data_IF_157139521576
#
_entry.id   IF_157139521576
#
_cell.length_a   1.000
_cell.length_b   1.000
_cell.length_c   1.000
_cell.angle_alpha   90.00
_cell.angle_beta   90.00
_cell.angle_gamma   90.00
#
_symmetry.space_group_name_H-M   'P 1'
#
loop_
_entity.id
_entity.type
_entity.pdbx_description
1 polymer ?
#
# COMPACT_ATOMS: atom_id res chain seq x y z
N UNK A 1 9.78 2.60 -3.29
CA UNK A 1 11.17 1.84 -4.11
C UNK A 1 10.79 1.18 -5.75
N UNK A 2 9.47 0.65 -5.59
CA UNK A 2 9.16 -0.46 -7.29
C UNK A 2 9.24 0.27 -8.31
N UNK A 3 8.15 1.40 -8.38
CA UNK A 3 8.26 2.13 -9.30
C UNK A 3 9.58 2.77 -9.90
N UNK A 4 10.58 3.02 -8.46
CA UNK A 4 11.76 3.38 -9.84
C UNK A 4 12.74 2.70 -10.35
N UNK A 5 12.51 0.76 -10.20
CA UNK A 5 12.94 0.15 -10.32
C UNK A 5 12.38 -0.39 -12.09
N UNK A 6 11.40 -0.28 -11.77
CA UNK A 6 10.62 -0.18 -13.42
C UNK A 6 10.75 0.93 -14.30
N UNK A 7 10.61 2.20 -13.94
CA UNK A 7 11.40 3.50 -14.38
C UNK A 7 12.64 3.19 -15.09
N UNK A 8 13.55 2.44 -14.04
CA UNK A 8 15.08 2.28 -14.73
C UNK A 8 15.29 1.03 -15.46
N UNK A 9 14.03 0.35 -15.70
CA UNK A 9 14.03 -1.21 -17.14
C UNK A 9 14.33 -0.86 -18.15
N UNK A 10 15.17 -1.53 -18.89
CA UNK A 10 15.83 -1.03 -20.12
C UNK A 10 16.21 -2.46 -21.07
N UNK A 11 15.60 -2.37 -22.06
CA UNK A 11 15.67 -3.31 -23.09
C UNK A 11 17.18 -3.94 -23.20
N UNK A 12 17.21 -5.11 -23.89
CA UNK A 12 18.69 -5.46 -23.91
C UNK A 12 19.62 -4.58 -24.82
N UNK A 13 19.60 -3.71 -25.67
CA UNK A 13 19.99 -2.15 -26.21
C UNK A 13 20.33 -1.80 -25.47
N UNK A 14 19.73 -1.41 -24.01
CA UNK A 14 20.19 -0.18 -23.15
C UNK A 14 19.11 0.82 -23.08
N UNK A 15 17.76 0.56 -23.93
CA UNK A 15 16.95 1.70 -24.10
C UNK A 15 15.93 1.76 -22.88
N UNK A 16 15.48 2.32 -22.58
CA UNK A 16 14.06 2.55 -21.34
C UNK A 16 13.10 2.10 -21.69
N UNK A 17 12.46 1.21 -21.37
CA UNK A 17 11.27 0.46 -21.67
C UNK A 17 9.91 1.35 -21.25
N UNK A 18 10.46 2.28 -19.82
CA UNK A 18 9.57 3.33 -19.88
C UNK A 18 9.87 4.50 -20.30
N UNK A 19 9.43 5.68 -20.52
CA UNK A 19 9.99 7.12 -21.13
C UNK A 19 9.05 8.03 -20.36
N UNK A 20 9.40 8.61 -19.13
CA UNK A 20 8.91 9.89 -18.48
C UNK A 20 8.65 11.06 -19.38
N UNK A 21 9.00 11.36 -20.62
CA UNK A 21 9.24 12.25 -21.56
C UNK A 21 8.11 12.48 -22.07
N UNK A 22 7.25 12.07 -22.43
CA UNK A 22 5.90 12.12 -22.75
C UNK A 22 4.97 12.74 -22.48
N UNK A 23 5.17 13.56 -21.08
CA UNK A 23 4.07 14.06 -20.38
C UNK A 23 4.09 13.42 -19.13
N UNK A 24 3.53 14.62 -17.60
CA UNK A 24 3.81 14.06 -16.17
C UNK A 24 3.67 12.89 -15.95
N UNK A 25 4.52 12.29 -15.56
CA UNK A 25 5.00 10.87 -14.42
C UNK A 25 3.74 9.91 -14.93
N UNK A 26 4.13 8.72 -15.55
CA UNK A 26 3.31 8.13 -16.49
C UNK A 26 2.13 7.04 -15.17
N UNK A 27 0.91 8.06 -15.03
CA UNK A 27 0.20 7.85 -13.93
C UNK A 27 -0.59 6.62 -14.31
N UNK A 28 -0.03 5.63 -15.74
CA UNK A 28 -0.14 4.65 -16.01
C UNK A 28 0.62 3.31 -16.67
N UNK A 29 1.48 2.66 -16.27
CA UNK A 29 1.95 1.53 -16.91
C UNK A 29 1.34 0.65 -17.63
N UNK A 30 1.71 0.60 -19.17
CA UNK A 30 0.56 -0.07 -19.94
C UNK A 30 -0.98 -0.04 -19.63
N UNK A 31 -0.87 1.23 -19.81
CA UNK A 31 -2.99 1.55 -19.45
C UNK A 31 -2.94 1.20 -18.43
N UNK A 32 -2.58 1.02 -17.03
CA UNK A 32 -3.33 0.60 -15.84
C UNK A 32 -2.39 1.60 -14.80
N UNK A 33 -3.42 2.16 -14.56
CA UNK A 33 -2.96 2.94 -13.28
C UNK A 33 -2.00 2.44 -11.96
N UNK A 34 -0.93 3.53 -11.46
CA UNK A 34 0.18 3.33 -10.72
C UNK A 34 -0.14 4.14 -9.40
N UNK A 35 0.02 3.11 -8.45
CA UNK A 35 -0.11 3.48 -6.56
C UNK A 35 1.18 3.61 -6.17
N UNK A 36 1.66 4.14 -5.54
CA UNK A 36 2.71 4.25 -4.69
C UNK A 36 1.97 3.95 -3.52
N UNK A 37 2.37 2.92 -2.98
CA UNK A 37 1.56 3.14 -1.36
C UNK A 37 2.56 2.41 -0.29
N UNK A 38 2.92 3.63 0.67
CA UNK A 38 4.21 3.40 1.93
C UNK A 38 4.39 2.04 2.48
N UNK A 39 3.08 1.84 2.93
CA UNK A 39 2.72 0.51 3.73
C UNK A 39 3.67 -1.44 2.55
N UNK A 40 3.47 -0.64 1.66
CA UNK A 40 4.36 -1.99 0.79
C UNK A 40 5.45 -2.45 1.23
N UNK A 41 5.95 -3.73 1.40
CA UNK A 41 7.10 -3.70 2.14
C UNK A 41 8.31 -3.55 0.82
N UNK A 42 9.13 -2.56 1.19
CA UNK A 42 10.53 -2.48 0.61
C UNK A 42 11.37 -3.80 0.77
N UNK A 43 11.44 -4.46 1.63
CA UNK A 43 12.32 -5.94 1.96
C UNK A 43 11.20 -6.89 2.60
N UNK A 44 11.46 -7.98 1.85
CA UNK A 44 10.80 -9.06 2.58
C UNK A 44 11.83 -9.95 3.66
N UNK A 45 12.95 -9.57 3.73
CA UNK A 45 13.77 -10.06 5.45
C UNK A 45 15.34 -9.82 5.12
N UNK A 46 15.92 -11.23 5.10
CA UNK A 46 17.00 -11.34 4.69
C UNK A 46 17.48 -11.86 3.52
N UNK A 47 17.72 -10.74 2.61
CA UNK A 47 17.66 -11.49 0.86
C UNK A 47 18.02 -10.12 0.55
N UNK A 48 18.26 -10.49 -1.37
CA UNK A 48 18.19 -9.53 -2.16
C UNK A 48 17.26 -8.77 -2.82
N UNK A 49 16.10 -9.48 -2.31
CA UNK A 49 14.88 -9.11 -2.79
C UNK A 49 14.24 -7.60 -2.67
N UNK A 50 14.42 -6.57 -3.01
CA UNK A 50 14.60 -5.40 -2.99
C UNK A 50 13.19 -4.45 -3.03
N UNK A 51 12.05 -5.38 -3.40
CA UNK A 51 10.93 -4.49 -3.73
C UNK A 51 9.70 -5.53 -3.73
N UNK A 52 8.04 -5.38 -3.27
CA UNK A 52 7.22 -6.11 -3.41
C UNK A 52 6.41 -4.82 -4.83
N UNK A 53 5.85 -5.36 -5.72
CA UNK A 53 4.69 -5.03 -6.47
C UNK A 53 3.41 -5.94 -6.71
N UNK A 54 2.09 -5.26 -6.20
CA UNK A 54 1.16 -5.90 -6.12
C UNK A 54 0.77 -5.33 -7.74
N UNK A 55 0.31 -6.58 -8.90
CA UNK A 55 -0.46 -6.29 -9.65
C UNK A 55 -2.06 -6.71 -10.12
N UNK A 56 -3.12 -6.22 -10.36
CA UNK A 56 -3.93 -6.81 -10.60
C UNK A 56 -5.77 -6.05 -10.54
N UNK A 57 -6.58 -6.33 -10.13
CA UNK A 57 -7.70 -6.05 -10.32
C UNK A 57 -8.29 -5.83 -8.78
N UNK A 58 -8.17 -4.86 -7.97
CA UNK A 58 -8.77 -4.71 -6.90
C UNK A 58 -9.96 -4.06 -6.89
N UNK A 59 -11.30 -3.76 -7.58
CA UNK A 59 -12.59 -3.34 -7.76
C UNK A 59 -13.15 -4.34 -7.03
N UNK A 60 -12.62 -5.83 -6.63
CA UNK A 60 -13.28 -6.64 -5.79
C UNK A 60 -12.87 -6.79 -4.76
N UNK A 61 -12.03 -6.19 -4.00
CA UNK A 61 -11.56 -5.97 -2.77
C UNK A 61 -12.85 -5.17 -1.84
N UNK A 62 -13.42 -5.60 -0.96
CA UNK A 62 -14.19 -5.18 -0.54
C UNK A 62 -13.61 -4.16 1.21
N UNK A 63 -13.96 -3.24 1.90
CA UNK A 63 -13.47 -2.53 2.85
C UNK A 63 -14.93 -2.55 3.64
N UNK A 64 -15.06 -3.03 4.84
CA UNK A 64 -16.12 -2.87 5.78
C UNK A 64 -15.56 -2.45 6.96
N UNK A 65 -16.61 -1.05 6.90
CA UNK A 65 -16.31 -0.19 8.29
C UNK A 65 -17.59 -0.79 9.14
N UNK A 66 -17.42 -1.24 10.20
CA UNK A 66 -18.19 -1.20 11.19
C UNK A 66 -18.60 -0.03 12.49
N UNK A 67 -19.82 0.42 12.27
CA UNK A 67 -19.91 1.67 13.15
C UNK A 67 -18.99 2.70 13.04
N UNK A 68 -18.47 2.72 11.91
CA UNK A 68 -17.71 4.04 12.50
C UNK A 68 -16.51 4.40 13.06
N UNK A 69 -15.88 5.62 13.16
CA UNK A 69 -14.69 5.99 14.06
C UNK A 69 -15.35 6.27 15.08
N UNK A 70 -14.73 5.92 16.16
CA UNK A 70 -15.25 7.05 17.66
C UNK A 70 -14.08 7.87 18.76
N UNK A 71 -14.30 8.95 19.16
CA UNK A 71 -13.60 9.58 19.98
C UNK A 71 -14.04 8.98 21.53
N UNK A 72 -12.76 8.57 21.80
CA UNK A 72 -13.24 8.46 23.83
C UNK A 72 -12.21 9.00 24.65
N UNK A 73 -12.88 10.37 24.99
CA UNK A 73 -12.15 10.91 25.77
C UNK A 73 -12.14 10.35 27.29
N UNK A 74 -10.76 9.87 27.88
CA UNK A 74 -10.03 9.31 28.78
C UNK A 74 -10.13 10.34 30.02
N UNK A 75 -10.58 11.13 31.19
CA UNK A 75 -9.99 11.68 32.48
C UNK A 75 -10.63 11.46 33.64
N UNK A 76 -11.16 10.18 33.80
CA UNK A 76 -11.83 9.38 35.22
C UNK A 76 -10.86 8.75 35.34
N UNK A 77 -9.47 8.79 35.02
CA UNK A 77 -9.15 7.59 35.80
C UNK A 77 -7.76 8.22 36.87
N UNK A 78 -7.51 7.38 38.05
CA UNK A 78 -6.91 8.45 38.89
C UNK A 78 -5.62 8.36 38.77
N UNK A 79 -4.85 7.94 37.92
CA UNK A 79 -3.46 8.65 37.31
C UNK A 79 -3.58 9.51 36.44
N UNK A 80 -4.24 9.58 35.65
CA UNK A 80 -4.15 10.94 34.51
C UNK A 80 -4.63 12.30 35.47
N UNK A 81 -6.00 12.21 36.50
CA UNK A 81 -6.65 13.33 37.40
C UNK A 81 -5.04 14.01 38.00
N UNK A 82 -4.31 13.17 38.67
CA UNK A 82 -3.25 13.43 39.64
C UNK A 82 -2.20 13.86 38.73
N UNK A 83 -2.34 14.01 37.59
CA UNK A 83 -0.95 14.56 36.34
C UNK A 83 -1.20 15.40 35.55
N UNK A 84 -2.64 15.85 36.01
CA UNK A 84 -3.24 17.13 34.67
C UNK A 84 -2.98 16.85 33.49
N UNK A 85 -3.26 14.87 33.00
CA UNK A 85 -3.23 14.12 31.54
C UNK A 85 -4.74 14.25 31.00
N UNK A 86 -5.17 14.56 29.70
CA UNK A 86 -5.92 14.19 29.33
C UNK A 86 -5.90 13.30 27.98
N UNK A 87 -6.31 12.53 27.72
CA UNK A 87 -6.36 11.01 27.09
C UNK A 87 -6.94 11.16 25.79
N UNK A 88 -6.80 11.29 24.64
CA UNK A 88 -7.77 10.92 23.70
C UNK A 88 -7.66 9.36 23.04
N UNK A 89 -8.86 8.61 23.28
CA UNK A 89 -9.04 7.20 22.11
C UNK A 89 -9.53 7.50 20.76
N UNK A 90 -8.68 7.22 19.68
CA UNK A 90 -9.60 7.00 18.35
C UNK A 90 -9.96 5.53 18.14
N UNK A 91 -10.96 4.78 18.13
CA UNK A 91 -11.15 3.43 17.47
C UNK A 91 -12.21 3.36 16.61
N UNK A 92 -11.35 2.49 15.57
CA UNK A 92 -12.06 2.25 13.92
C UNK A 92 -12.40 0.64 14.06
N UNK A 93 -13.24 0.01 13.83
CA UNK A 93 -13.52 -1.52 13.56
C UNK A 93 -13.47 -1.65 11.74
N UNK A 94 -12.61 -2.10 11.32
CA UNK A 94 -12.41 -2.33 10.09
C UNK A 94 -12.30 -3.80 9.67
N UNK A 95 -12.99 -4.03 8.56
CA UNK A 95 -12.22 -5.61 8.33
C UNK A 95 -12.66 -5.94 6.55
N UNK A 96 -11.73 -6.10 5.99
CA UNK A 96 -11.56 -6.22 4.45
C UNK A 96 -11.03 -7.90 3.82
N UNK A 97 -11.97 -7.89 2.84
CA UNK A 97 -11.75 -8.80 1.75
C UNK A 97 -11.96 -9.13 0.60
N UNK A 98 -10.96 -10.05 -0.22
CA UNK A 98 -11.63 -9.82 -1.45
C UNK A 98 -13.51 -10.91 -1.90
N UNK A 99 -13.88 -10.34 -2.30
CA UNK A 99 -15.25 -10.81 -2.71
C UNK A 99 -14.85 -12.22 -3.53
N UNK A 100 -14.01 -11.98 -4.13
CA UNK A 100 -13.63 -13.49 -4.79
C UNK A 100 -12.21 -13.10 -4.86
N UNK A 101 -11.26 -14.17 -4.11
CA UNK A 101 -10.09 -14.55 -4.13
C UNK A 101 -9.93 -16.40 -5.01
N UNK A 102 -8.95 -16.03 -5.90
CA UNK A 102 -8.48 -16.85 -6.71
C UNK A 102 -6.76 -16.53 -6.73
N UNK A 103 -5.68 -17.20 -5.74
CA UNK A 103 -4.32 -17.09 -6.49
C UNK A 103 -4.41 -16.79 -7.83
N UNK A 104 -3.79 -16.01 -8.25
CA UNK A 104 -2.65 -15.45 -9.60
C UNK A 104 -3.89 -14.95 -10.25
N UNK A 105 -5.37 -14.69 -10.19
CA UNK A 105 -6.56 -14.36 -10.85
C UNK A 105 -6.83 -12.97 -11.07
N UNK A 106 -6.69 -12.90 -9.73
CA UNK A 106 -7.26 -11.47 -9.20
C UNK A 106 -6.42 -9.93 -8.94
N UNK A 107 -5.06 -10.62 -7.99
CA UNK A 107 -4.14 -10.02 -7.84
C UNK A 107 -2.95 -10.88 -7.79
N UNK A 108 -1.73 -10.35 -8.14
CA UNK A 108 -0.41 -11.44 -8.70
C UNK A 108 0.75 -10.34 -7.56
N UNK A 109 1.46 -10.95 -6.38
CA UNK A 109 2.59 -10.61 -6.25
C UNK A 109 3.49 -11.04 -6.84
N UNK A 110 4.55 -9.85 -7.67
CA UNK A 110 5.86 -9.80 -7.74
C UNK A 110 6.84 -9.53 -6.93
N UNK A 111 7.66 -10.67 -6.83
CA UNK A 111 9.28 -10.11 -5.63
C UNK A 111 10.20 -10.35 -6.05
N UNK A 112 10.74 -10.10 -5.66
CA UNK A 112 12.37 -10.24 -6.25
C UNK A 112 12.60 -9.08 -7.41
N UNK A 113 12.22 -7.80 -7.80
CA UNK A 113 12.44 -7.08 -8.44
C UNK A 113 13.40 -6.12 -8.18
N UNK A 114 14.78 -6.84 -8.92
CA UNK A 114 15.74 -5.68 -9.34
C UNK A 114 16.27 -4.83 -10.33
#
# INVERSE_FOLDING_TARGET
>A
KGLRLILNAKDTTGRPLVNPTLGEFPGTLFGRPIYEIPEIPENLGVGSDETEIYFGDFSNYAIIDYKGGRFEPQSSDQYMFLNDVIVFKFVKRLDAKFAYFEPGVNVVKITGVK
#
